data_IF_954157813066
#
_entry.id   IF_954157813066
#
_cell.length_a   1.000
_cell.length_b   1.000
_cell.length_c   1.000
_cell.angle_alpha   90.00
_cell.angle_beta   90.00
_cell.angle_gamma   90.00
#
_symmetry.space_group_name_H-M   'P 1'
#
loop_
_entity.id
_entity.type
_entity.pdbx_description
1 polymer ?
#
# COMPACT_ATOMS: atom_id res chain seq x y z
N UNK A 1 -3.91 -8.81 -2.70
CA UNK A 1 -3.72 -8.45 -4.17
C UNK A 1 -2.47 -10.04 -4.56
N UNK A 2 -1.38 -10.03 -3.96
CA UNK A 2 -0.89 -11.18 -4.38
C UNK A 2 -1.17 -12.59 -4.35
N UNK A 3 -1.60 -13.15 -2.87
CA UNK A 3 -2.84 -13.81 -2.98
C UNK A 3 -4.12 -13.84 -3.73
N UNK A 4 -4.38 -12.89 -4.74
CA UNK A 4 -5.32 -12.92 -5.73
C UNK A 4 -4.75 -13.10 -6.95
N UNK A 5 -3.22 -13.49 -6.83
CA UNK A 5 -2.35 -13.91 -8.16
C UNK A 5 -2.15 -12.71 -8.93
N UNK A 6 -2.17 -11.52 -8.67
CA UNK A 6 -1.43 -10.07 -9.14
C UNK A 6 -0.17 -10.37 -8.68
N UNK A 7 1.22 -9.39 -9.45
CA UNK A 7 2.26 -9.53 -9.12
C UNK A 7 2.47 -8.16 -8.21
N UNK A 8 3.23 -8.11 -7.29
CA UNK A 8 3.21 -6.52 -6.48
C UNK A 8 4.58 -6.36 -5.79
N UNK A 9 4.95 -5.29 -6.44
CA UNK A 9 6.21 -4.53 -5.60
C UNK A 9 5.88 -3.86 -4.89
N UNK A 10 6.03 -3.85 -3.31
CA UNK A 10 5.78 -2.74 -2.30
C UNK A 10 6.94 -2.14 -2.23
N UNK A 11 6.67 -1.06 -2.30
CA UNK A 11 7.62 0.29 -1.89
C UNK A 11 7.43 0.51 -0.39
N UNK A 12 8.08 0.70 0.58
CA UNK A 12 7.99 0.52 1.82
C UNK A 12 9.35 1.34 2.80
N UNK A 13 9.05 1.64 3.96
CA UNK A 13 10.24 2.25 5.03
C UNK A 13 9.49 2.00 6.39
N UNK A 14 10.52 2.63 6.93
CA UNK A 14 10.31 3.25 8.29
C UNK A 14 8.89 4.09 8.89
N UNK A 15 8.26 4.25 9.77
CA UNK A 15 7.45 5.14 9.83
C UNK A 15 8.20 6.37 10.51
N UNK A 16 7.59 7.71 9.86
CA UNK A 16 8.40 8.63 9.69
C UNK A 16 7.46 9.83 11.16
N UNK A 17 6.40 9.35 11.17
CA UNK A 17 5.30 9.85 11.99
C UNK A 17 4.50 8.60 12.84
N UNK A 18 4.77 7.54 12.38
CA UNK A 18 3.64 6.36 12.95
C UNK A 18 4.62 5.52 13.85
N UNK A 19 3.98 5.07 14.93
CA UNK A 19 4.34 4.02 15.50
C UNK A 19 5.33 2.53 14.97
N UNK A 20 4.69 2.24 13.78
CA UNK A 20 5.30 1.25 13.14
C UNK A 20 4.99 1.62 11.70
N UNK A 21 6.33 1.17 10.92
CA UNK A 21 6.03 1.43 9.29
C UNK A 21 5.66 0.28 8.71
N UNK A 22 5.78 -0.13 7.61
CA UNK A 22 5.43 -1.28 6.99
C UNK A 22 7.06 -2.01 6.99
N UNK A 23 8.34 -1.50 7.15
CA UNK A 23 9.19 -2.01 7.33
C UNK A 23 9.71 -2.47 8.40
N UNK A 24 9.21 -2.00 9.52
CA UNK A 24 9.15 -2.76 10.95
C UNK A 24 8.38 -3.89 11.27
N UNK A 25 6.54 -4.09 10.64
CA UNK A 25 6.51 -5.25 10.51
C UNK A 25 7.00 -6.42 9.79
N UNK A 26 7.58 -6.12 8.37
CA UNK A 26 8.21 -6.77 7.87
C UNK A 26 9.65 -7.16 8.74
N UNK A 27 10.41 -6.79 9.43
CA UNK A 27 11.87 -7.39 10.21
C UNK A 27 11.40 -7.88 11.44
N UNK A 28 10.24 -7.60 11.75
CA UNK A 28 9.58 -8.82 13.03
C UNK A 28 9.02 -10.15 12.47
N UNK A 29 8.79 -10.59 11.24
CA UNK A 29 9.39 -11.84 10.61
C UNK A 29 10.37 -11.98 10.12
N UNK A 30 11.32 -11.37 10.52
CA UNK A 30 13.23 -11.27 10.22
C UNK A 30 13.64 -11.20 8.84
N UNK A 31 12.63 -10.74 7.70
CA UNK A 31 12.85 -10.38 6.73
C UNK A 31 14.16 -9.41 6.26
N UNK A 32 15.19 -10.01 5.33
CA UNK A 32 16.38 -9.41 5.45
C UNK A 32 15.95 -8.24 4.24
N UNK A 33 16.04 -7.28 4.08
CA UNK A 33 15.80 -6.49 2.98
C UNK A 33 17.16 -6.51 1.98
N UNK A 34 16.99 -6.57 0.73
CA UNK A 34 18.19 -6.73 -0.35
C UNK A 34 17.53 -5.25 -1.18
N UNK A 35 18.66 -5.00 -1.90
CA UNK A 35 18.01 -4.39 -3.18
C UNK A 35 19.27 -5.09 -4.07
N UNK A 36 19.41 -6.35 -4.05
CA UNK A 36 19.60 -7.35 -5.23
C UNK A 36 18.67 -7.75 -6.02
N UNK A 37 18.97 -6.73 -7.53
CA UNK A 37 17.74 -7.34 -8.42
C UNK A 37 17.39 -9.16 -8.67
N UNK A 38 18.26 -9.83 -8.93
CA UNK A 38 18.18 -11.27 -9.05
C UNK A 38 17.32 -11.71 -7.60
N UNK A 39 17.54 -11.37 -6.19
CA UNK A 39 16.79 -11.70 -5.28
C UNK A 39 15.57 -11.34 -5.06
N UNK A 40 15.02 -10.32 -5.73
CA UNK A 40 13.77 -9.28 -5.64
C UNK A 40 13.32 -9.83 -6.94
N UNK A 41 13.80 -9.88 -8.40
CA UNK A 41 13.05 -10.80 -9.16
C UNK A 41 12.48 -12.16 -8.76
N UNK A 42 13.48 -13.05 -8.50
CA UNK A 42 13.04 -14.35 -7.23
C UNK A 42 12.04 -14.49 -6.59
N UNK A 43 11.48 -13.33 -6.04
CA UNK A 43 10.79 -13.23 -5.03
C UNK A 43 8.93 -13.09 -5.46
N UNK A 44 9.16 -12.14 -6.84
CA UNK A 44 7.98 -12.08 -7.80
C UNK A 44 7.15 -12.85 -8.00
N UNK A 45 8.78 -13.66 -9.10
CA UNK A 45 8.34 -15.14 -9.62
C UNK A 45 7.64 -16.14 -8.75
N UNK A 46 8.31 -16.47 -7.59
CA UNK A 46 7.68 -17.39 -6.49
C UNK A 46 7.00 -17.36 -5.85
N UNK A 47 6.51 -16.18 -5.58
CA UNK A 47 5.36 -15.87 -4.72
C UNK A 47 4.61 -14.92 -4.79
N UNK A 48 4.71 -14.19 -6.16
CA UNK A 48 4.28 -12.93 -6.50
C UNK A 48 4.22 -11.45 -5.74
N UNK A 49 5.16 -11.14 -4.86
CA UNK A 49 5.45 -10.03 -4.71
C UNK A 49 6.85 -9.76 -3.84
N UNK A 50 7.54 -8.83 -4.09
CA UNK A 50 8.83 -8.52 -3.09
C UNK A 50 8.32 -6.93 -2.24
N UNK A 51 9.32 -7.10 -1.64
CA UNK A 51 9.35 -5.96 -0.45
C UNK A 51 10.43 -5.02 -0.86
N UNK A 52 10.41 -3.79 -1.69
CA UNK A 52 11.29 -2.74 -1.71
C UNK A 52 11.53 -1.83 -0.31
N UNK A 53 12.57 -2.39 -0.03
CA UNK A 53 12.49 -1.11 1.24
C UNK A 53 13.59 -0.08 1.14
N UNK A 54 12.59 1.45 0.78
CA UNK A 54 12.83 2.82 0.19
C UNK A 54 14.41 3.26 0.31
N UNK A 55 15.26 3.29 1.75
CA UNK A 55 16.81 3.59 1.54
C UNK A 55 17.59 2.52 1.13
N UNK A 56 17.03 1.81 0.69
CA UNK A 56 17.87 0.70 -0.02
C UNK A 56 18.00 1.12 -1.37
N UNK A 57 17.23 1.87 -2.30
CA UNK A 57 17.02 2.27 -3.54
C UNK A 57 17.36 3.27 -3.90
N UNK A 58 17.49 4.32 -3.45
CA UNK A 58 17.57 5.77 -3.23
C UNK A 58 18.97 5.90 -2.11
N UNK A 59 19.99 5.51 -2.88
CA UNK A 59 21.11 6.09 -1.84
C UNK A 59 21.70 7.53 -2.15
N UNK A 60 21.47 8.31 -3.69
CA UNK A 60 21.49 9.32 -3.34
C UNK A 60 20.80 10.34 -2.92
N UNK A 61 19.69 9.82 -2.19
CA UNK A 61 18.71 10.84 -1.23
C UNK A 61 19.67 11.26 0.05
N UNK A 62 20.49 10.07 0.21
CA UNK A 62 21.82 10.35 1.40
C UNK A 62 21.89 11.56 1.40
N UNK A 63 22.78 12.26 0.00
CA UNK A 63 23.41 13.29 0.13
C UNK A 63 22.47 14.89 0.37
N UNK A 64 21.30 14.28 0.13
CA UNK A 64 20.17 15.63 0.60
C UNK A 64 19.66 15.82 2.03
N UNK A 65 19.79 14.45 2.68
CA UNK A 65 19.26 14.22 3.99
C UNK A 65 19.50 15.57 5.05
N UNK A 66 20.82 16.09 4.84
CA UNK A 66 21.66 17.18 5.54
C UNK A 66 20.74 18.00 5.69
N UNK A 67 20.40 18.85 4.44
CA UNK A 67 19.96 19.69 3.98
C UNK A 67 18.32 19.73 4.34
N UNK A 68 17.96 18.47 4.04
CA UNK A 68 15.91 18.23 4.56
C UNK A 68 15.51 18.76 5.99
N UNK A 69 16.69 17.97 6.41
CA UNK A 69 16.65 18.05 8.24
C UNK A 69 16.90 19.43 8.27
N UNK A 70 17.88 20.03 7.90
CA UNK A 70 18.03 21.64 8.44
C UNK A 70 16.76 22.60 7.74
N UNK A 71 16.35 22.36 6.73
CA UNK A 71 15.10 23.11 6.19
C UNK A 71 13.75 22.75 7.00
N UNK A 72 13.61 21.37 7.87
CA UNK A 72 12.37 21.21 9.01
C UNK A 72 11.24 21.46 7.75
N UNK A 73 10.79 21.97 6.74
CA UNK A 73 10.16 21.66 5.72
C UNK A 73 9.31 21.15 4.57
N UNK A 74 8.42 20.88 4.03
CA UNK A 74 8.27 20.10 3.20
C UNK A 74 8.77 20.48 1.96
N UNK A 75 9.11 19.58 1.05
CA UNK A 75 9.64 19.99 -0.51
C UNK A 75 9.29 19.01 -1.35
N UNK A 76 9.91 19.30 -2.92
CA UNK A 76 9.48 18.69 -3.61
C UNK A 76 10.54 17.00 -3.30
N UNK A 77 11.47 16.59 -2.51
CA UNK A 77 11.70 15.39 -2.40
C UNK A 77 10.85 14.57 -1.51
N UNK A 78 9.85 15.70 -0.58
CA UNK A 78 8.37 14.49 -0.24
C UNK A 78 7.54 13.87 -0.92
N UNK A 79 7.58 14.60 -2.25
CA UNK A 79 6.88 14.20 -3.37
C UNK A 79 7.34 13.04 -4.30
N UNK A 80 8.61 12.87 -4.46
CA UNK A 80 9.50 12.12 -5.26
C UNK A 80 9.24 10.84 -4.68
N UNK A 81 9.00 10.05 -3.32
CA UNK A 81 8.69 8.45 -2.90
C UNK A 81 8.27 7.77 -4.36
N UNK A 82 7.03 7.94 -4.41
CA UNK A 82 5.94 7.40 -4.95
C UNK A 82 6.18 7.36 -6.05
N UNK A 83 7.02 8.17 -7.09
CA UNK A 83 7.30 8.83 -8.41
C UNK A 83 8.59 7.78 -8.92
N UNK A 84 9.42 7.47 -7.54
CA UNK A 84 10.62 6.98 -8.18
C UNK A 84 11.18 5.47 -7.73
N UNK A 85 9.69 4.99 -8.04
CA UNK A 85 9.99 2.98 -7.83
C UNK A 85 10.75 2.59 -8.73
N UNK A 86 11.80 1.91 -8.35
CA UNK A 86 12.84 1.22 -9.18
C UNK A 86 12.72 0.19 -9.72
N UNK A 87 10.93 -0.33 -9.79
CA UNK A 87 10.65 -1.09 -10.56
C UNK A 87 10.43 -0.74 -11.77
N UNK A 88 9.61 -0.13 -11.63
CA UNK A 88 8.80 1.07 -12.77
C UNK A 88 7.31 -0.51 -13.20
N UNK A 89 6.69 -0.05 -12.03
CA UNK A 89 5.56 -0.71 -12.44
C UNK A 89 4.58 -0.37 -13.59
N UNK A 90 3.96 -1.25 -14.12
CA UNK A 90 2.72 -0.79 -15.00
C UNK A 90 1.67 -0.33 -14.92
N UNK A 91 1.70 -0.54 -13.48
CA UNK A 91 0.36 -0.06 -12.79
C UNK A 91 0.65 0.38 -11.10
N UNK A 92 0.24 1.45 -10.42
CA UNK A 92 0.29 2.34 -8.82
C UNK A 92 -1.27 2.37 -8.79
N UNK A 93 -1.19 2.12 -7.10
CA UNK A 93 -2.22 2.63 -6.19
C UNK A 93 -1.28 3.40 -5.28
N UNK A 94 -1.90 4.39 -5.14
CA UNK A 94 -1.11 5.58 -4.61
C UNK A 94 -2.16 6.27 -3.67
N UNK A 95 -1.56 5.86 -2.41
CA UNK A 95 -2.31 7.33 -0.96
C UNK A 95 -1.66 8.30 -1.43
N UNK A 96 -2.33 9.81 -0.92
CA UNK A 96 -2.06 10.89 -0.75
C UNK A 96 -2.93 11.77 0.90
N UNK A 97 -2.05 12.32 0.81
CA UNK A 97 -2.45 12.98 2.08
C UNK A 97 -3.54 14.62 2.11
N UNK A 98 -3.74 14.40 0.45
CA UNK A 98 -4.83 15.72 0.00
C UNK A 98 -4.84 16.01 -1.50
N UNK A 99 -6.43 16.71 -1.59
CA UNK A 99 -6.54 16.86 -3.00
C UNK A 99 -5.33 17.61 -4.04
N UNK A 100 -4.92 18.08 -3.42
CA UNK A 100 -3.52 19.01 -4.24
C UNK A 100 -2.66 18.47 -4.59
N UNK A 101 -1.94 17.08 -3.97
CA UNK A 101 -0.89 15.94 -4.01
C UNK A 101 -1.59 15.36 -5.75
N UNK A 102 -2.93 14.35 -5.04
CA UNK A 102 -3.91 13.90 -6.00
C UNK A 102 -3.54 14.26 -7.00
N UNK A 103 -3.89 15.59 -7.21
CA UNK A 103 -3.97 16.35 -8.77
C UNK A 103 -2.37 16.42 -9.33
N UNK A 104 -1.59 16.80 -8.43
CA UNK A 104 0.17 16.69 -9.04
C UNK A 104 0.29 14.99 -9.16
N UNK A 105 0.30 14.19 -8.58
CA UNK A 105 0.29 12.94 -8.69
C UNK A 105 0.08 12.44 -9.93
N UNK A 106 -2.09 12.59 -10.36
CA UNK A 106 -2.04 12.16 -11.18
C UNK A 106 -1.99 12.62 -12.74
N UNK A 107 -1.79 14.02 -12.77
CA UNK A 107 -1.13 14.50 -13.98
C UNK A 107 0.29 14.11 -14.06
N UNK A 108 1.45 13.94 -13.19
CA UNK A 108 2.06 13.25 -13.68
C UNK A 108 2.27 11.83 -13.91
N UNK A 109 1.73 11.19 -13.45
CA UNK A 109 1.49 9.24 -13.47
C UNK A 109 0.62 9.30 -15.05
N UNK A 110 -0.32 9.97 -15.39
CA UNK A 110 -0.69 10.33 -16.89
C UNK A 110 0.26 10.79 -17.96
N UNK A 111 1.13 11.70 -17.35
CA UNK A 111 1.86 12.26 -18.28
C UNK A 111 3.11 11.00 -18.98
N UNK A 112 3.65 10.29 -17.62
CA UNK A 112 4.57 8.95 -17.87
C UNK A 112 3.76 8.13 -18.48
N UNK A 113 2.77 7.94 -18.60
CA UNK A 113 1.75 6.98 -19.33
C UNK A 113 1.55 5.54 -18.28
N UNK A 114 1.42 5.59 -16.95
CA UNK A 114 1.65 4.77 -15.91
C UNK A 114 -0.35 4.92 -16.14
N UNK A 115 -0.46 2.94 -15.33
CA UNK A 115 -1.76 2.98 -15.34
C UNK A 115 -1.64 3.33 -13.64
N UNK A 116 -2.74 3.67 -12.85
CA UNK A 116 -2.64 4.36 -11.73
C UNK A 116 -4.68 4.17 -11.02
N UNK A 117 -4.13 4.18 -9.53
CA UNK A 117 -5.38 4.26 -8.89
C UNK A 117 -4.59 5.44 -7.46
N UNK A 118 -5.11 6.79 -8.16
CA UNK A 118 -4.35 7.73 -7.05
C UNK A 118 -6.18 7.93 -6.08
N UNK A 119 -5.39 7.65 -4.47
CA UNK A 119 -6.27 7.90 -3.46
C UNK A 119 -6.22 9.20 -2.50
N UNK A 120 -7.63 9.11 -1.95
CA UNK A 120 -7.37 10.35 -0.71
C UNK A 120 -8.25 9.84 0.12
N UNK A 121 -8.61 9.76 1.42
CA UNK A 121 -9.43 9.83 1.99
C UNK A 121 -9.79 11.20 2.36
N UNK A 122 -11.15 11.70 2.59
CA UNK A 122 -11.57 13.56 2.88
C UNK A 122 -11.20 13.79 4.50
N UNK A 123 -11.04 13.35 5.06
CA UNK A 123 -10.98 13.62 6.44
C UNK A 123 -9.58 13.18 6.92
N UNK A 124 -8.60 13.15 5.83
CA UNK A 124 -7.39 13.61 6.10
C UNK A 124 -6.28 12.10 5.88
N UNK A 125 -6.86 10.79 5.98
CA UNK A 125 -5.85 10.03 5.36
C UNK A 125 -5.34 9.87 4.17
N UNK A 126 -4.14 9.23 3.66
CA UNK A 126 -3.83 9.03 2.51
C UNK A 126 -3.96 7.43 1.85
N UNK A 127 -4.92 7.16 2.61
CA UNK A 127 -5.45 5.42 2.35
C UNK A 127 -6.45 5.27 2.09
N UNK A 128 -7.73 4.35 1.79
CA UNK A 128 -9.11 4.04 1.94
C UNK A 128 -9.29 4.06 3.23
N UNK A 129 -9.52 5.01 4.12
CA UNK A 129 -9.91 4.19 5.61
C UNK A 129 -10.79 3.79 6.10
N UNK A 130 -12.28 4.64 5.14
CA UNK A 130 -13.49 4.01 5.53
C UNK A 130 -14.02 4.99 6.88
N UNK A 131 -13.72 5.90 7.27
CA UNK A 131 -13.99 7.08 8.18
C UNK A 131 -14.96 8.21 7.76
N UNK A 132 -14.40 8.67 6.38
CA UNK A 132 -15.34 9.23 5.42
C UNK A 132 -15.57 9.05 3.93
N UNK A 133 -16.15 9.55 3.42
CA UNK A 133 -16.02 9.88 2.07
C UNK A 133 -14.23 9.53 1.51
N UNK A 134 -14.06 9.20 0.34
CA UNK A 134 -12.96 9.25 -0.16
C UNK A 134 -13.30 9.36 -1.66
N UNK A 135 -12.05 9.78 -2.03
CA UNK A 135 -11.48 9.95 -3.67
C UNK A 135 -10.65 9.55 -4.30
N UNK A 136 -11.02 8.62 -5.46
CA UNK A 136 -10.38 8.09 -6.17
C UNK A 136 -10.36 8.39 -7.70
N UNK A 137 -8.92 8.98 -8.24
CA UNK A 137 -8.89 8.99 -9.80
C UNK A 137 -7.99 8.37 -10.34
N UNK A 138 -8.29 7.74 -11.44
CA UNK A 138 -7.59 6.93 -12.17
C UNK A 138 -7.53 7.10 -13.85
N UNK A 139 -6.81 6.89 -14.54
CA UNK A 139 -6.14 7.16 -15.92
C UNK A 139 -8.28 7.17 -16.87
N UNK A 140 -9.18 6.48 -15.73
CA UNK A 140 -10.14 6.56 -16.42
C UNK A 140 -11.18 7.74 -16.22
N UNK A 141 -11.30 7.72 -14.83
CA UNK A 141 -12.69 8.35 -14.33
C UNK A 141 -11.84 8.56 -12.84
N UNK A 142 -12.66 9.72 -11.80
CA UNK A 142 -12.57 10.74 -11.16
C UNK A 142 -14.10 10.49 -10.46
N UNK A 143 -13.93 10.28 -8.96
CA UNK A 143 -15.40 9.88 -8.20
C UNK A 143 -14.98 10.22 -7.09
N UNK A 144 -16.03 10.71 -5.91
CA UNK A 144 -15.98 10.02 -4.94
C UNK A 144 -16.87 9.28 -4.28
N UNK A 145 -16.71 8.64 -3.54
CA UNK A 145 -17.41 7.26 -2.85
C UNK A 145 -17.40 7.56 -1.56
N UNK A 146 -18.53 6.85 -0.90
CA UNK A 146 -19.35 6.56 0.45
C UNK A 146 -19.13 4.99 0.23
N UNK A 147 -18.28 5.16 1.73
CA UNK A 147 -17.97 3.24 2.10
C UNK A 147 -19.38 2.19 1.60
N UNK A 148 -20.36 2.86 1.97
CA UNK A 148 -21.76 2.19 2.12
C UNK A 148 -22.03 2.17 0.63
N UNK A 149 -22.11 2.45 -0.11
CA UNK A 149 -21.99 2.99 -1.51
C UNK A 149 -21.54 1.47 -2.05
N UNK A 150 -20.43 0.67 -1.37
CA UNK A 150 -19.60 -0.43 -1.84
C UNK A 150 -19.93 -1.47 -0.87
N UNK A 151 -20.98 -0.56 -0.06
CA UNK A 151 -21.25 -2.82 0.73
C UNK A 151 -20.43 -2.44 1.85
N UNK A 152 -19.46 -1.37 2.18
CA UNK A 152 -18.42 -1.20 3.65
C UNK A 152 -19.53 -0.34 4.41
N UNK A 153 -19.41 -0.56 5.84
CA UNK A 153 -19.51 0.38 6.90
C UNK A 153 -18.55 1.12 7.47
N UNK A 154 -19.60 2.39 7.88
CA UNK A 154 -18.56 3.66 8.44
C UNK A 154 -17.48 2.77 9.32
N UNK A 155 -16.40 2.88 9.41
CA UNK A 155 -14.99 2.77 10.82
C UNK A 155 -15.42 4.22 11.66
N UNK A 156 -15.20 3.79 12.91
CA UNK A 156 -14.95 4.98 13.51
C UNK A 156 -13.04 5.00 14.10
N UNK A 157 -12.18 5.74 13.76
CA UNK A 157 -11.07 6.31 13.81
C UNK A 157 -10.28 5.58 14.68
N UNK A 158 -11.17 4.88 16.01
CA UNK A 158 -10.28 4.38 16.86
C UNK A 158 -10.27 2.40 16.50
N UNK A 159 -11.43 2.28 15.95
CA UNK A 159 -11.73 0.71 15.35
C UNK A 159 -10.18 0.52 14.58
N UNK A 160 -9.46 1.77 13.94
CA UNK A 160 -8.37 1.10 12.72
C UNK A 160 -7.19 1.40 13.68
N UNK A 161 -7.37 1.31 14.69
CA UNK A 161 -6.24 2.73 15.38
C UNK A 161 -4.94 1.09 15.32
N UNK A 162 -3.69 1.31 15.15
CA UNK A 162 -2.55 1.06 14.68
C UNK A 162 -1.56 0.38 15.82
N UNK A 163 -2.09 0.32 16.79
CA UNK A 163 -1.47 0.16 17.64
C UNK A 163 -0.33 1.49 18.68
N UNK A 164 -0.11 1.09 19.80
CA UNK A 164 0.74 1.96 20.31
C UNK A 164 2.31 1.46 20.09
N UNK A 165 2.65 -0.04 20.04
CA UNK A 165 3.72 -0.56 19.36
C UNK A 165 4.46 -1.39 18.26
N UNK A 166 4.96 -1.10 17.49
CA UNK A 166 5.36 -2.07 16.54
C UNK A 166 4.73 -4.06 16.52
N UNK A 167 5.16 -4.42 17.85
CA UNK A 167 4.66 -5.64 17.99
C UNK A 167 3.44 -5.29 18.05
N UNK A 168 2.28 -4.42 18.85
CA UNK A 168 0.67 -4.50 18.63
C UNK A 168 0.41 -4.74 17.17
N UNK A 169 1.52 -3.75 16.32
CA UNK A 169 0.87 -3.55 15.06
C UNK A 169 0.85 -4.65 13.99
N UNK A 170 1.78 -5.33 14.23
CA UNK A 170 2.54 -6.71 13.83
C UNK A 170 1.46 -7.73 14.19
N UNK A 171 0.85 -7.56 15.21
CA UNK A 171 -0.31 -8.62 16.00
C UNK A 171 -2.03 -8.41 15.31
N UNK A 172 -1.83 -6.89 15.09
CA UNK A 172 -3.27 -6.51 13.88
C UNK A 172 -3.13 -6.82 12.47
N UNK A 173 -1.88 -6.81 12.13
CA UNK A 173 -1.46 -7.46 10.62
C UNK A 173 -1.67 -8.97 10.55
N UNK A 174 -1.50 -9.55 11.91
CA UNK A 174 -1.60 -11.19 12.04
C UNK A 174 -2.77 -11.44 11.59
N UNK A 175 -3.80 -11.21 13.10
CA UNK A 175 -4.93 -11.19 12.72
C UNK A 175 -6.10 -10.82 11.49
N UNK A 176 -5.40 -10.09 10.80
CA UNK A 176 -6.27 -9.49 9.62
C UNK A 176 -6.40 -10.67 8.87
N UNK A 177 -5.09 -11.25 8.49
CA UNK A 177 -4.38 -12.41 7.31
C UNK A 177 -4.78 -13.35 8.06
N UNK A 178 -4.86 -13.84 9.12
CA UNK A 178 -5.67 -14.83 9.83
C UNK A 178 -7.03 -15.02 10.05
N UNK A 179 -7.41 -14.30 9.19
CA UNK A 179 -9.55 -13.77 9.20
C UNK A 179 -9.96 -13.36 10.84
N UNK A 180 -8.80 -12.35 11.64
CA UNK A 180 -9.36 -12.69 12.90
C UNK A 180 -9.36 -11.04 13.49
N UNK A 181 -9.14 -10.78 12.48
CA UNK A 181 -9.16 -8.86 12.20
C UNK A 181 -10.49 -8.29 12.24
N UNK A 182 -10.60 -7.78 13.54
CA UNK A 182 -11.44 -6.80 13.36
C UNK A 182 -12.82 -6.35 12.03
N UNK A 183 -13.98 -6.41 11.83
CA UNK A 183 -14.55 -6.16 11.06
C UNK A 183 -14.10 -4.70 10.23
N UNK A 184 -13.84 -4.22 10.86
CA UNK A 184 -13.00 -2.19 10.60
C UNK A 184 -11.80 -2.84 10.05
N UNK A 185 -10.87 -3.02 10.71
CA UNK A 185 -9.31 -3.38 10.14
C UNK A 185 -9.84 -4.28 8.68
N UNK A 186 -10.73 -5.41 8.52
CA UNK A 186 -10.38 -6.39 7.38
C UNK A 186 -11.29 -5.23 6.11
N UNK A 187 -11.87 -5.28 6.78
CA UNK A 187 -13.47 -3.94 5.46
C UNK A 187 -12.01 -2.89 5.05
N UNK A 188 -11.24 -2.22 5.69
CA UNK A 188 -10.12 -1.24 4.99
C UNK A 188 -8.72 -2.05 4.35
N UNK A 189 -8.68 -3.11 4.80
CA UNK A 189 -7.82 -4.12 3.83
C UNK A 189 -8.20 -4.02 2.76
N UNK A 190 -9.60 -4.93 2.86
CA UNK A 190 -10.06 -5.36 1.17
C UNK A 190 -10.70 -4.41 0.42
N UNK A 191 -10.92 -3.00 1.17
CA UNK A 191 -11.43 -2.42 -0.03
C UNK A 191 -10.08 -1.07 -0.72
N UNK A 192 -8.74 -1.08 0.02
CA UNK A 192 -7.53 -0.73 -0.92
C UNK A 192 -6.95 -1.89 -1.59
N UNK A 193 -7.29 -3.13 -1.38
CA UNK A 193 -6.52 -4.12 -1.96
C UNK A 193 -7.58 -3.90 -3.44
N UNK A 194 -9.09 -3.50 -3.34
CA UNK A 194 -10.03 -3.57 -4.55
C UNK A 194 -9.93 -2.58 -5.19
N UNK A 195 -9.39 -1.58 -4.74
CA UNK A 195 -8.42 -0.68 -5.79
C UNK A 195 -7.62 -0.53 -6.57
N UNK A 196 -6.61 -1.32 -6.08
CA UNK A 196 -5.47 -1.81 -6.71
C UNK A 196 -5.94 -3.01 -7.84
N UNK A 197 -6.52 -4.09 -7.46
CA UNK A 197 -7.15 -4.75 -8.60
C UNK A 197 -7.60 -3.88 -9.40
N UNK A 198 -8.76 -3.22 -9.27
CA UNK A 198 -9.54 -2.45 -10.95
C UNK A 198 -8.29 -2.00 -11.48
N UNK A 199 -7.29 -0.96 -10.72
CA UNK A 199 -6.28 -0.56 -11.29
C UNK A 199 -5.77 -1.18 -12.33
N UNK A 200 -5.53 -2.32 -12.03
CA UNK A 200 -4.68 -3.66 -12.77
C UNK A 200 -5.68 -4.07 -14.10
N UNK A 201 -7.26 -4.19 -13.29
CA UNK A 201 -8.23 -4.56 -14.49
C UNK A 201 -9.50 -3.44 -14.66
N UNK A 202 -8.90 -2.61 -15.57
CA UNK A 202 -9.67 -1.82 -15.91
C UNK A 202 -11.32 -2.13 -16.11
N UNK A 203 -11.60 -3.35 -16.54
CA UNK A 203 -12.71 -3.51 -17.11
C UNK A 203 -13.76 -4.84 -16.03
N UNK A 204 -13.25 -4.67 -14.84
CA UNK A 204 -14.16 -5.16 -13.91
C UNK A 204 -14.59 -3.77 -12.97
N UNK A 205 -16.07 -4.46 -12.96
CA UNK A 205 -16.63 -3.39 -11.72
C UNK A 205 -16.06 -3.53 -10.16
N UNK A 206 -16.01 -2.67 -9.21
CA UNK A 206 -15.47 -2.42 -8.24
C UNK A 206 -16.23 -3.68 -7.04
N UNK A 207 -17.30 -3.98 -7.16
CA UNK A 207 -18.01 -5.22 -6.63
C UNK A 207 -17.08 -6.82 -7.33
N UNK A 208 -16.85 -6.72 -7.88
CA UNK A 208 -15.95 -7.85 -8.52
C UNK A 208 -14.58 -7.81 -8.05
N UNK A 209 -13.84 -6.18 -8.00
CA UNK A 209 -12.96 -6.59 -7.58
C UNK A 209 -12.47 -6.70 -5.69
N UNK A 210 -13.76 -6.35 -5.15
CA UNK A 210 -14.23 -6.71 -3.44
C UNK A 210 -13.96 -7.88 -3.48
N UNK A 211 -14.72 -9.09 -4.19
CA UNK A 211 -15.15 -10.47 -4.03
C UNK A 211 -13.53 -11.10 -4.09
N UNK A 212 -12.83 -10.47 -5.61
CA UNK A 212 -11.60 -11.06 -5.32
C UNK A 212 -10.60 -11.13 -4.56
N UNK A 213 -10.59 -9.76 -3.62
CA UNK A 213 -10.11 -9.28 -2.46
C UNK A 213 -10.09 -10.16 -1.39
N UNK A 214 -11.16 -10.26 -1.67
CA UNK A 214 -12.24 -11.37 -0.13
C UNK A 214 -11.80 -12.45 0.07
N UNK A 215 -12.01 -12.97 -1.37
CA UNK A 215 -11.87 -14.32 -1.63
C UNK A 215 -10.07 -14.84 -1.48
N UNK A 216 -8.88 -13.54 -1.72
CA UNK A 216 -7.86 -14.05 -1.43
C UNK A 216 -7.80 -14.34 -0.35
N UNK A 217 -8.00 -13.37 1.15
CA UNK A 217 -8.14 -13.25 2.30
C UNK A 217 -8.69 -14.78 3.11
N UNK A 218 -9.83 -14.62 2.86
CA UNK A 218 -10.89 -15.77 3.32
C UNK A 218 -10.41 -16.96 3.01
N UNK A 219 -9.93 -17.32 1.85
CA UNK A 219 -9.12 -18.72 1.34
C UNK A 219 -8.00 -18.55 1.94
N UNK A 220 -7.09 -18.02 2.91
CA UNK A 220 -6.25 -18.17 3.06
C UNK A 220 -5.23 -17.89 2.36
N UNK A 221 -5.31 -17.20 0.86
CA UNK A 221 -3.95 -17.55 -0.45
C UNK A 221 -2.77 -16.15 0.24
N UNK A 222 -3.92 -15.24 1.08
CA UNK A 222 -2.63 -13.99 1.22
C UNK A 222 -1.70 -14.03 2.13
N UNK A 223 -2.79 -15.71 3.40
CA UNK A 223 -1.57 -15.70 4.25
C UNK A 223 -0.27 -16.51 3.46
N UNK A 224 -1.12 -17.57 3.14
CA UNK A 224 -0.01 -18.51 2.30
C UNK A 224 1.39 -18.15 1.40
N UNK A 225 0.98 -16.83 0.58
CA UNK A 225 1.64 -16.00 -0.10
C UNK A 225 2.35 -15.41 1.01
N UNK A 226 2.06 -14.74 2.05
CA UNK A 226 2.55 -14.05 3.16
C UNK A 226 4.05 -15.39 3.71
N UNK A 227 4.15 -16.48 4.16
CA UNK A 227 4.52 -17.43 4.50
C UNK A 227 5.73 -17.49 3.30
N UNK A 228 5.23 -17.84 2.09
CA UNK A 228 6.23 -18.23 0.98
C UNK A 228 7.26 -16.88 0.69
N UNK A 229 6.98 -15.90 0.83
CA UNK A 229 7.53 -14.76 0.95
C UNK A 229 8.64 -14.52 2.23
N UNK A 230 8.02 -15.02 3.36
CA UNK A 230 9.04 -14.93 4.81
C UNK A 230 10.11 -16.25 3.91
N UNK A 231 9.67 -17.12 3.81
CA UNK A 231 10.96 -18.34 3.65
C UNK A 231 11.65 -17.74 2.71
N UNK A 232 11.60 -17.30 1.91
CA UNK A 232 12.42 -16.55 0.71
C UNK A 232 13.38 -15.75 0.95
N UNK A 233 12.80 -14.68 1.80
CA UNK A 233 13.68 -13.40 2.23
C UNK A 233 13.69 -13.38 3.56
N UNK A 234 14.02 -14.13 4.28
CA UNK A 234 14.65 -14.30 5.91
C UNK A 234 16.24 -15.18 5.87
N UNK A 235 16.93 -15.55 4.55
CA UNK A 235 18.11 -15.82 3.86
C UNK A 235 19.15 -14.42 3.16
#
# INVERSE_FOLDING_TARGET
MAGAGYRVAKHGNYGATSVSGASNVMEHYGVKFTNNPDKLKRSIEECGMAYLHAPFFHPALKTVAPVRKALGVRTLFNLLGPLVNPCHPACQLLGVADLQQMRLYTNTLQKLGIQFAVVNNLDGYDEISLTDEFKVMTNRYETIYRPSELGFSMARQEELYGGRTPEEAAAIFDRVLHNEGSKAQTDCVLINASFAIQALEPQKKIEECVALAKESLESGKALATLHKFLTLNQE
#
